data_IF_997122140848
#
_entry.id   IF_997122140848
#
_cell.length_a   1.000
_cell.length_b   1.000
_cell.length_c   1.000
_cell.angle_alpha   90.00
_cell.angle_beta   90.00
_cell.angle_gamma   90.00
#
_symmetry.space_group_name_H-M   'P 1'
#
loop_
_entity.id
_entity.type
_entity.pdbx_description
1 polymer ?
#
# COMPACT_ATOMS: atom_id res chain seq x y z
N UNK A 1 -23.87 8.63 5.94
CA UNK A 1 -23.47 9.26 7.17
C UNK A 1 -25.24 9.12 7.74
N UNK A 2 -25.24 9.83 8.90
CA UNK A 2 -26.22 9.67 9.45
C UNK A 2 -26.92 11.50 8.39
N UNK A 3 -28.18 11.82 8.35
CA UNK A 3 -28.64 12.82 7.69
C UNK A 3 -28.39 14.24 8.17
N UNK A 4 -27.97 14.41 9.53
CA UNK A 4 -27.58 15.46 10.17
C UNK A 4 -25.90 15.78 9.87
N UNK A 5 -25.18 14.87 9.35
CA UNK A 5 -23.67 15.48 9.17
C UNK A 5 -23.43 15.14 7.47
N UNK A 6 -22.67 16.51 7.51
CA UNK A 6 -22.14 17.29 6.33
C UNK A 6 -20.66 17.05 6.24
N UNK A 7 -20.47 16.47 4.88
CA UNK A 7 -18.70 15.89 4.49
C UNK A 7 -17.94 17.55 5.07
N UNK A 8 -18.50 19.02 4.87
CA UNK A 8 -17.48 19.67 5.58
C UNK A 8 -17.51 19.72 7.22
N UNK A 9 -19.01 19.61 7.74
CA UNK A 9 -18.47 18.96 9.17
C UNK A 9 -17.33 18.28 9.28
N UNK A 10 -17.71 17.35 8.75
CA UNK A 10 -15.98 16.19 9.15
C UNK A 10 -15.00 16.69 8.67
N UNK A 11 -14.76 17.78 7.62
CA UNK A 11 -13.65 18.34 7.61
C UNK A 11 -13.25 19.26 8.44
N UNK A 12 -13.80 20.44 8.36
CA UNK A 12 -13.40 21.19 9.93
C UNK A 12 -13.47 20.33 11.04
N UNK A 13 -14.01 19.48 11.30
CA UNK A 13 -13.11 18.41 12.51
C UNK A 13 -11.73 18.40 12.74
N UNK A 14 -11.08 18.15 11.68
CA UNK A 14 -10.21 17.94 11.25
C UNK A 14 -9.22 19.16 11.49
N UNK A 15 -8.15 18.82 12.67
CA UNK A 15 -6.38 20.30 12.60
C UNK A 15 -6.25 20.50 11.73
N UNK A 16 -6.27 21.70 11.76
CA UNK A 16 -5.37 22.76 10.18
C UNK A 16 -4.37 22.25 9.74
N UNK A 17 -3.41 21.72 10.92
CA UNK A 17 -2.12 21.18 10.48
C UNK A 17 -2.16 20.10 10.26
N UNK A 18 -3.30 19.32 9.98
CA UNK A 18 -3.13 18.19 9.15
C UNK A 18 -3.34 18.19 7.83
N UNK A 19 -3.29 19.65 7.53
CA UNK A 19 -3.65 19.90 5.85
C UNK A 19 -2.19 20.43 5.32
N UNK A 20 -1.32 20.97 6.28
CA UNK A 20 0.20 21.63 6.03
C UNK A 20 0.91 20.33 5.79
N UNK A 21 1.53 20.74 4.30
CA UNK A 21 2.72 19.60 4.01
C UNK A 21 3.71 20.56 4.90
N UNK A 22 4.68 20.06 5.68
CA UNK A 22 6.22 19.98 6.58
C UNK A 22 7.06 19.18 5.52
N UNK A 23 7.73 19.88 4.46
CA UNK A 23 8.90 19.84 3.78
C UNK A 23 10.15 19.31 4.61
N UNK A 24 10.41 19.04 5.71
CA UNK A 24 11.38 18.60 6.50
C UNK A 24 11.11 16.99 6.88
N UNK A 25 9.45 16.99 7.49
CA UNK A 25 9.13 16.10 7.16
C UNK A 25 9.19 15.19 6.34
N UNK A 26 8.38 15.31 5.27
CA UNK A 26 8.56 14.74 4.24
C UNK A 26 10.26 14.02 3.66
N UNK A 27 10.61 15.17 3.65
CA UNK A 27 12.36 14.27 3.02
C UNK A 27 13.03 13.99 4.22
N UNK A 28 12.83 13.58 5.58
CA UNK A 28 13.09 12.81 6.16
C UNK A 28 12.94 11.33 6.18
N UNK A 29 11.48 11.05 5.92
CA UNK A 29 11.09 10.20 5.36
C UNK A 29 12.04 9.18 4.53
N UNK A 30 11.85 9.90 3.37
CA UNK A 30 13.06 9.84 2.40
C UNK A 30 14.18 9.31 2.68
N UNK A 31 15.20 10.08 3.85
CA UNK A 31 16.51 9.59 3.81
C UNK A 31 16.02 8.68 5.05
N UNK A 32 15.57 8.29 5.38
CA UNK A 32 15.24 7.09 6.48
C UNK A 32 15.12 6.06 5.79
N UNK A 33 14.13 5.52 4.51
CA UNK A 33 13.92 4.90 3.81
C UNK A 33 15.35 4.87 3.29
N UNK A 34 16.28 5.48 2.17
CA UNK A 34 17.06 5.08 1.83
C UNK A 34 18.42 4.73 3.13
N UNK A 35 18.31 5.27 4.07
CA UNK A 35 19.38 5.02 4.92
C UNK A 35 18.41 3.21 5.61
N UNK A 36 17.56 2.96 5.95
CA UNK A 36 16.98 1.64 5.85
C UNK A 36 17.92 0.74 5.12
N UNK A 37 17.11 1.44 4.09
CA UNK A 37 17.77 0.02 2.70
C UNK A 37 19.24 0.23 2.53
N UNK A 38 19.91 1.02 2.82
CA UNK A 38 21.18 0.62 3.20
C UNK A 38 22.13 -0.23 4.00
N UNK A 39 21.03 -0.11 4.82
CA UNK A 39 21.39 -1.27 6.13
C UNK A 39 20.86 -2.34 5.97
N UNK A 40 19.91 -2.74 5.30
CA UNK A 40 18.87 -3.75 4.64
C UNK A 40 20.47 -4.08 3.97
N UNK A 41 21.09 -4.13 2.88
CA UNK A 41 22.17 -4.32 1.94
C UNK A 41 23.23 -4.90 2.79
N UNK A 42 23.76 -4.19 3.71
CA UNK A 42 24.62 -4.34 4.70
C UNK A 42 24.15 -5.99 5.80
N UNK A 43 22.96 -5.73 6.00
CA UNK A 43 22.55 -7.22 6.64
C UNK A 43 22.43 -8.61 5.78
N UNK A 44 21.64 -8.45 4.38
CA UNK A 44 22.19 -9.45 3.78
C UNK A 44 23.14 -9.85 3.26
N UNK A 45 24.53 -8.23 2.99
CA UNK A 45 25.86 -9.03 2.31
C UNK A 45 26.48 -9.49 3.66
N UNK A 46 26.63 -9.23 4.94
CA UNK A 46 27.22 -10.38 6.05
C UNK A 46 26.57 -11.27 6.91
N UNK A 47 24.92 -11.42 6.78
CA UNK A 47 25.02 -12.68 6.96
C UNK A 47 25.22 -14.19 6.58
N UNK A 48 25.74 -14.54 7.60
CA UNK A 48 25.78 -16.18 7.15
C UNK A 48 24.56 -16.62 6.55
N UNK A 49 24.80 -17.78 5.51
CA UNK A 49 23.23 -18.39 4.43
C UNK A 49 22.21 -18.50 5.69
N UNK A 50 22.72 -19.53 6.50
CA UNK A 50 21.34 -19.79 7.58
C UNK A 50 20.43 -18.56 8.03
N UNK A 51 20.77 -17.36 7.70
CA UNK A 51 20.38 -16.35 8.61
C UNK A 51 19.69 -15.27 7.43
N UNK A 52 19.65 -15.42 6.18
CA UNK A 52 19.08 -15.04 5.10
C UNK A 52 17.92 -14.75 4.59
N UNK A 53 17.51 -15.88 5.42
CA UNK A 53 15.64 -16.38 5.41
C UNK A 53 14.80 -15.12 6.21
N UNK A 54 15.71 -14.99 7.42
CA UNK A 54 15.17 -13.84 8.38
C UNK A 54 15.40 -12.66 7.99
N UNK A 55 16.92 -12.33 7.56
CA UNK A 55 17.41 -11.36 6.68
C UNK A 55 16.55 -10.72 5.63
N UNK A 56 15.84 -11.41 4.62
CA UNK A 56 14.54 -11.34 3.87
C UNK A 56 13.33 -11.31 4.42
N UNK A 57 12.94 -11.50 5.28
CA UNK A 57 11.48 -11.47 5.97
C UNK A 57 11.52 -10.11 6.60
N UNK A 58 12.62 -9.80 7.06
CA UNK A 58 12.86 -8.18 8.00
C UNK A 58 13.15 -7.42 7.06
N UNK A 59 13.99 -7.77 5.85
CA UNK A 59 14.32 -6.44 4.68
C UNK A 59 12.83 -6.40 3.95
N UNK A 60 11.85 -7.71 3.38
CA UNK A 60 10.68 -6.96 2.83
C UNK A 60 9.96 -6.23 3.50
N UNK A 61 10.17 -5.49 4.85
CA UNK A 61 9.55 -4.29 5.48
C UNK A 61 9.81 -3.26 5.27
N UNK A 62 11.49 -3.24 5.20
CA UNK A 62 12.42 -1.54 4.34
C UNK A 62 11.76 -1.23 3.23
N UNK A 63 10.88 -1.83 2.09
CA UNK A 63 10.48 -1.52 1.12
C UNK A 63 9.19 -1.16 1.13
N UNK A 64 8.62 -1.03 2.28
CA UNK A 64 7.19 -0.48 2.92
C UNK A 64 7.21 1.08 2.70
N UNK A 65 8.85 1.63 3.17
CA UNK A 65 8.92 2.91 2.97
C UNK A 65 8.86 3.16 1.88
N UNK A 66 9.73 2.65 1.13
CA UNK A 66 9.42 3.17 -1.06
C UNK A 66 8.47 3.42 -1.20
N UNK A 67 7.38 2.52 -0.64
CA UNK A 67 6.25 2.33 -1.10
C UNK A 67 5.18 3.59 -0.71
N UNK A 68 5.56 3.97 0.72
CA UNK A 68 4.89 4.97 1.53
C UNK A 68 5.00 6.07 0.83
N UNK A 69 6.18 6.83 0.50
CA UNK A 69 6.93 7.84 0.07
C UNK A 69 5.86 7.90 -1.36
N UNK A 70 6.37 7.16 -2.21
CA UNK A 70 5.54 6.97 -3.27
C UNK A 70 3.46 7.06 -3.61
N UNK A 71 3.51 6.46 -2.48
CA UNK A 71 1.58 6.74 -2.00
C UNK A 71 1.58 8.25 -1.70
N UNK A 72 2.32 8.43 -0.73
CA UNK A 72 2.14 10.36 -0.19
C UNK A 72 1.99 11.10 -1.32
N UNK A 73 3.30 10.85 -2.25
CA UNK A 73 3.36 12.13 -3.67
C UNK A 73 2.09 11.36 -4.64
N UNK A 74 1.46 10.27 -4.63
CA UNK A 74 0.47 10.04 -5.15
C UNK A 74 -0.94 10.76 -4.99
N UNK A 75 -1.24 10.90 -3.82
CA UNK A 75 -2.36 11.89 -2.85
C UNK A 75 -1.74 13.03 -3.32
N UNK A 76 -0.63 13.50 -3.39
CA UNK A 76 -0.27 15.12 -3.60
C UNK A 76 0.16 15.71 -1.92
N UNK A 77 0.53 15.02 -1.41
CA UNK A 77 0.85 15.43 0.98
C UNK A 77 2.04 15.41 0.70
N UNK A 78 3.10 14.66 -0.53
CA UNK A 78 4.50 15.24 0.04
C UNK A 78 5.16 16.69 -0.30
N UNK A 79 4.79 17.44 -1.52
CA UNK A 79 5.42 18.18 -1.50
C UNK A 79 3.94 19.81 -2.63
N UNK A 80 4.07 20.73 -2.32
CA UNK A 80 3.18 21.82 -3.00
C UNK A 80 4.01 21.63 -4.66
N UNK A 81 5.38 21.80 -4.65
CA UNK A 81 5.15 21.42 -6.29
C UNK A 81 5.02 19.91 -6.79
N UNK A 82 4.56 20.20 -7.40
CA UNK A 82 3.30 18.77 -9.03
C UNK A 82 4.69 18.22 -9.35
N UNK A 83 5.37 18.82 -10.02
CA UNK A 83 6.83 18.32 -10.58
C UNK A 83 7.66 17.49 -9.40
N UNK A 84 7.66 17.68 -8.38
CA UNK A 84 8.43 17.21 -7.57
C UNK A 84 7.31 16.02 -6.80
N UNK A 85 6.40 15.90 -7.07
CA UNK A 85 5.45 14.74 -6.82
C UNK A 85 5.65 13.66 -7.56
N UNK A 86 5.57 13.88 -8.72
CA UNK A 86 5.73 13.07 -9.73
C UNK A 86 7.03 12.64 -10.00
N UNK A 87 8.24 13.17 -9.61
CA UNK A 87 9.54 12.99 -10.19
C UNK A 87 9.85 11.85 -8.92
N UNK A 88 9.39 12.52 -7.48
CA UNK A 88 9.88 11.33 -6.56
C UNK A 88 8.90 10.30 -6.13
N UNK A 89 7.84 10.09 -6.53
CA UNK A 89 6.57 9.35 -6.46
C UNK A 89 7.49 8.07 -7.51
N UNK A 90 7.88 8.47 -8.83
CA UNK A 90 8.01 7.21 -9.76
C UNK A 90 9.15 7.09 -9.20
N UNK A 91 10.48 8.10 -8.67
CA UNK A 91 11.89 7.29 -8.41
C UNK A 91 11.73 6.07 -7.36
N UNK A 92 10.66 6.71 -6.40
CA UNK A 92 10.36 5.62 -5.15
C UNK A 92 9.74 4.47 -5.30
N UNK A 93 8.91 4.69 -6.01
CA UNK A 93 8.10 3.71 -6.35
C UNK A 93 8.91 2.57 -7.48
N UNK A 94 9.67 2.83 -8.26
CA UNK A 94 10.40 2.16 -9.34
C UNK A 94 10.99 0.83 -9.45
N UNK A 95 12.10 1.02 -7.71
CA UNK A 95 12.08 -0.24 -6.88
C UNK A 95 11.26 -1.28 -6.64
N UNK A 96 9.99 -0.86 -6.72
CA UNK A 96 9.05 -1.76 -6.36
C UNK A 96 8.33 -2.68 -7.32
N UNK A 97 9.04 -2.33 -8.71
CA UNK A 97 8.29 -3.12 -9.86
C UNK A 97 6.73 -2.38 -10.30
N UNK A 98 6.54 -1.26 -9.33
CA UNK A 98 4.91 -0.72 -9.49
C UNK A 98 5.20 0.51 -10.55
N UNK A 99 4.40 0.89 -11.28
CA UNK A 99 4.43 1.89 -12.22
C UNK A 99 3.62 3.01 -11.77
N UNK A 100 4.27 4.07 -11.01
CA UNK A 100 3.85 4.95 -10.21
C UNK A 100 2.90 5.51 -10.95
N UNK A 101 2.68 5.90 -12.25
CA UNK A 101 1.00 6.80 -12.55
C UNK A 101 0.20 5.94 -12.97
N UNK A 102 0.31 4.89 -13.32
CA UNK A 102 -1.09 3.72 -13.52
C UNK A 102 -1.50 3.36 -12.61
N UNK A 103 -0.96 3.57 -11.31
CA UNK A 103 -0.86 3.07 -9.79
C UNK A 103 -1.91 4.26 -9.27
N UNK A 104 -1.01 5.62 -9.37
CA UNK A 104 -2.01 6.00 -8.76
C UNK A 104 -3.59 6.67 -9.56
N UNK A 105 -3.59 6.00 -10.64
CA UNK A 105 -5.00 6.65 -11.37
C UNK A 105 -5.99 5.72 -10.65
N UNK A 106 -5.14 4.32 -10.71
CA UNK A 106 -6.40 3.03 -9.45
C UNK A 106 -6.42 3.52 -7.98
N UNK A 107 -5.49 3.93 -7.44
CA UNK A 107 -5.31 4.29 -6.21
C UNK A 107 -6.44 5.27 -6.22
N UNK A 108 -6.85 6.29 -6.91
CA UNK A 108 -7.65 7.98 -6.77
C UNK A 108 -8.89 7.28 -7.10
N UNK A 109 -9.31 6.27 -7.67
CA UNK A 109 -10.56 5.25 -8.16
C UNK A 109 -10.89 4.99 -6.29
N UNK A 110 -10.04 3.69 -5.88
CA UNK A 110 -9.93 3.53 -4.91
C UNK A 110 -10.60 4.08 -3.35
N UNK A 111 -9.85 5.49 -3.35
CA UNK A 111 -10.33 6.31 -2.62
C UNK A 111 -11.70 7.15 -2.84
N UNK A 112 -11.86 7.20 -4.08
CA UNK A 112 -13.17 8.07 -4.33
C UNK A 112 -14.34 6.50 -4.12
N UNK A 113 -14.20 5.79 -3.97
CA UNK A 113 -15.28 4.82 -4.51
C UNK A 113 -14.61 3.58 -3.35
N UNK A 114 -14.03 3.95 -2.27
CA UNK A 114 -13.56 2.63 -1.17
C UNK A 114 -14.90 1.61 -1.24
N UNK A 115 -14.99 0.87 -0.71
CA UNK A 115 -15.82 -0.38 -0.25
C UNK A 115 -16.90 -0.54 -1.12
N UNK A 116 -16.90 0.52 -2.13
CA UNK A 116 -18.03 0.30 -3.23
C UNK A 116 -17.55 -1.51 -3.99
N UNK A 117 -18.59 -2.26 -3.71
CA UNK A 117 -18.59 -3.42 -3.88
C UNK A 117 -18.04 -3.49 -5.60
N UNK A 118 -18.75 -2.89 -6.59
CA UNK A 118 -18.27 -3.07 -7.78
C UNK A 118 -17.43 -1.52 -8.55
N UNK A 119 -17.32 -0.56 -7.85
CA UNK A 119 -16.82 0.91 -8.43
C UNK A 119 -15.55 0.65 -7.87
N UNK A 120 -14.77 -0.23 -6.58
CA UNK A 120 -13.51 -0.51 -5.78
C UNK A 120 -12.42 -1.16 -6.92
N UNK A 121 -11.65 -0.50 -7.27
CA UNK A 121 -10.43 -1.02 -8.07
C UNK A 121 -9.92 -2.18 -6.78
N UNK A 122 -9.49 -2.22 -6.06
CA UNK A 122 -9.14 -2.80 -4.70
C UNK A 122 -9.74 -4.25 -4.63
N UNK A 123 -9.19 -5.29 -3.24
CA UNK A 123 -9.37 -6.75 -3.07
C UNK A 123 -11.11 -6.69 -3.51
N UNK A 124 -11.78 -7.61 -3.83
CA UNK A 124 -13.11 -7.86 -3.53
C UNK A 124 -13.56 -8.73 -2.99
N UNK A 125 -14.48 -8.60 -1.47
CA UNK A 125 -14.97 -9.27 -0.76
C UNK A 125 -15.14 -10.75 -1.58
N UNK A 126 -15.08 -12.01 -1.20
CA UNK A 126 -16.09 -12.98 -1.41
C UNK A 126 -17.68 -12.68 -1.09
N UNK A 127 -18.35 -12.98 -2.15
CA UNK A 127 -20.10 -12.89 -2.04
C UNK A 127 -20.05 -14.19 -1.07
N UNK A 128 -21.42 -13.91 -0.41
CA UNK A 128 -21.43 -14.64 0.48
C UNK A 128 -22.54 -15.96 -0.16
N UNK A 129 -23.02 -16.01 -1.22
CA UNK A 129 -23.18 -16.59 -1.71
C UNK A 129 -22.48 -17.83 -2.60
N UNK A 130 -21.19 -17.02 -2.83
CA UNK A 130 -20.06 -18.40 -3.53
C UNK A 130 -19.58 -18.79 -2.41
N UNK A 131 -19.03 -18.47 -0.53
CA UNK A 131 -18.89 -18.90 0.16
C UNK A 131 -19.72 -19.89 0.36
N UNK A 132 -20.90 -19.89 0.78
CA UNK A 132 -22.42 -20.92 1.00
C UNK A 132 -21.94 -22.24 -0.16
N UNK A 133 -21.44 -21.77 -0.79
CA UNK A 133 -21.34 -23.17 -1.91
C UNK A 133 -20.01 -23.85 -1.93
N UNK A 134 -19.40 -23.13 -1.01
CA UNK A 134 -17.71 -24.19 -1.43
C UNK A 134 -17.90 -24.78 -0.02
N UNK A 135 -17.13 -26.32 -0.49
CA UNK A 135 -17.05 -27.39 0.36
C UNK A 135 -16.79 -26.90 1.73
N UNK A 136 -15.85 -27.52 2.87
CA UNK A 136 -16.01 -27.92 3.80
C UNK A 136 -14.15 -27.09 3.87
N UNK A 137 -13.38 -27.85 2.89
CA UNK A 137 -12.24 -27.53 3.25
C UNK A 137 -11.90 -26.11 2.32
N UNK A 138 -12.82 -26.20 1.15
CA UNK A 138 -12.38 -24.66 0.66
C UNK A 138 -12.56 -23.55 1.08
N UNK A 139 -13.71 -23.69 2.18
CA UNK A 139 -14.49 -22.21 3.08
C UNK A 139 -13.11 -22.09 4.64
N UNK A 140 -12.58 -23.70 5.02
CA UNK A 140 -11.30 -23.38 5.94
C UNK A 140 -9.83 -22.96 4.94
N UNK A 141 -9.59 -23.87 4.06
CA UNK A 141 -8.37 -22.66 3.01
C UNK A 141 -8.94 -21.29 2.31
N UNK A 142 -10.39 -20.80 2.33
CA UNK A 142 -10.59 -19.34 2.40
C UNK A 142 -10.48 -18.70 3.36
N UNK A 143 -10.65 -19.44 5.02
CA UNK A 143 -10.67 -18.24 5.88
C UNK A 143 -9.26 -18.34 6.41
N UNK A 144 -8.27 -19.41 5.96
CA UNK A 144 -6.95 -19.46 6.55
C UNK A 144 -6.29 -17.92 5.62
N UNK A 145 -6.30 -18.70 4.50
CA UNK A 145 -5.94 -17.08 3.51
C UNK A 145 -6.36 -16.49 3.66
N UNK A 146 -7.70 -15.85 3.55
CA UNK A 146 -8.43 -14.82 4.10
C UNK A 146 -7.94 -13.82 5.46
N UNK A 147 -7.55 -14.87 6.44
CA UNK A 147 -7.31 -14.28 7.60
C UNK A 147 -5.81 -14.28 7.84
N UNK A 148 -5.47 -15.03 8.40
CA UNK A 148 -3.92 -15.20 9.09
C UNK A 148 -2.42 -15.30 7.94
N UNK A 149 -2.82 -15.79 7.24
CA UNK A 149 -1.70 -16.07 5.90
C UNK A 149 -2.66 -15.25 4.71
N UNK A 150 -2.94 -13.68 4.99
CA UNK A 150 -3.61 -12.88 3.67
C UNK A 150 -2.54 -12.26 2.85
N UNK A 151 -1.31 -12.36 3.59
CA UNK A 151 -0.14 -11.92 2.95
C UNK A 151 0.17 -12.46 1.87
N UNK A 152 -0.43 -14.35 1.80
CA UNK A 152 -0.24 -14.91 0.63
C UNK A 152 -0.81 -15.13 -0.36
N UNK A 153 -2.40 -14.92 0.58
CA UNK A 153 -3.63 -14.50 -0.70
C UNK A 153 -3.06 -13.62 -1.72
N UNK A 154 -2.58 -12.11 -1.07
CA UNK A 154 -2.07 -11.26 -2.42
C UNK A 154 -0.99 -11.41 -3.49
N UNK A 155 -0.51 -12.70 -3.09
CA UNK A 155 0.60 -13.40 -4.31
C UNK A 155 -1.06 -14.03 -5.44
N UNK A 156 -1.48 -14.97 -4.91
CA UNK A 156 -2.23 -15.76 -5.48
C UNK A 156 -3.28 -14.60 -6.51
N UNK A 157 -3.92 -13.56 -5.64
CA UNK A 157 -4.90 -12.34 -5.97
C UNK A 157 -4.22 -11.48 -7.42
N UNK A 158 -2.42 -11.33 -7.16
CA UNK A 158 -1.57 -10.69 -7.89
C UNK A 158 -1.65 -11.38 -9.14
N UNK A 159 -1.38 -13.03 -9.05
CA UNK A 159 -1.18 -14.05 -10.45
C UNK A 159 -2.92 -13.71 -11.37
N UNK A 160 -3.66 -13.73 -10.75
CA UNK A 160 -4.57 -13.81 -11.05
C UNK A 160 -4.97 -12.62 -12.07
N UNK A 161 -4.79 -11.37 -11.35
CA UNK A 161 -5.30 -10.33 -12.26
C UNK A 161 -4.41 -9.55 -12.96
N UNK A 162 -3.14 -10.16 -13.54
CA UNK A 162 -1.72 -9.68 -14.28
C UNK A 162 -1.10 -10.83 -15.20
N UNK A 163 -2.01 -12.11 -15.36
CA UNK A 163 -1.45 -13.36 -16.27
C UNK A 163 -2.49 -14.11 -16.53
N UNK A 164 -4.36 -13.53 -16.71
CA UNK A 164 -5.33 -14.11 -17.55
C UNK A 164 -4.82 -13.54 -18.54
#
# INVERSE_FOLDING_TARGET
MPDDITLKQVIDSIPAEAFEINEWKAWKTVFLTLGRHGDWRGAIYYSPWYLLPLAWAWTGTAFTGFFVVGHDCAHKAFSKNKLVEDIVGTVMMAPLIYPYEPWRFKHDRHHAKTNMLVEDTAWHPMIPGMYKRMSPVGRALMQTFMGPLRFLASIGHWVDLHFD
#
